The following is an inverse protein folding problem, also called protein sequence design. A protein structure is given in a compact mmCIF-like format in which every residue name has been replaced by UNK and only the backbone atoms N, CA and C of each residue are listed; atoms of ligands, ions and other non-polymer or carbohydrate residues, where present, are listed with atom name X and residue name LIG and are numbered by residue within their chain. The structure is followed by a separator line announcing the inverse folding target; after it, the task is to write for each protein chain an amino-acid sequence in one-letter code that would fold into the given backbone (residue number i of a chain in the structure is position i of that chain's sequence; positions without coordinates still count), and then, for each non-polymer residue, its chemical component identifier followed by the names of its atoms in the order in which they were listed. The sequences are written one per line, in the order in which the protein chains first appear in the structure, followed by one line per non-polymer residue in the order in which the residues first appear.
data_IF_464549739174
#
_entry.id   IF_464549739174
#
_cell.length_a   1.000
_cell.length_b   1.000
_cell.length_c   1.000
_cell.angle_alpha   90.00
_cell.angle_beta   90.00
_cell.angle_gamma   90.00
#
_symmetry.space_group_name_H-M   'P 1'
#
loop_
_entity.id
_entity.type
_entity.pdbx_description
1 polymer ?
#
# COMPACT_ATOMS: atom_id res chain seq x y z
N UNK A 1 13.30 7.92 -0.76
CA UNK A 1 13.52 6.63 -0.88
C UNK A 1 13.55 6.29 -2.62
N UNK A 2 14.67 5.75 -3.50
CA UNK A 2 14.09 5.59 -4.91
C UNK A 2 13.84 4.53 -4.99
N UNK A 3 13.10 3.92 -6.25
CA UNK A 3 12.39 2.77 -6.90
C UNK A 3 13.22 2.25 -8.01
N UNK A 4 14.48 2.27 -7.87
CA UNK A 4 15.41 1.74 -8.94
C UNK A 4 15.56 0.45 -9.35
N UNK A 5 15.07 -0.15 -9.94
CA UNK A 5 14.88 -1.65 -10.02
C UNK A 5 13.41 -2.65 -9.73
N UNK A 6 12.83 -1.51 -9.31
CA UNK A 6 11.34 -2.43 -8.95
C UNK A 6 10.47 -2.22 -9.46
N UNK A 7 10.27 -0.95 -10.34
CA UNK A 7 9.82 -0.48 -11.36
C UNK A 7 8.85 -1.30 -12.12
N UNK A 8 9.40 -1.98 -12.81
CA UNK A 8 8.62 -3.13 -13.48
C UNK A 8 7.49 -4.00 -12.51
N UNK A 9 7.75 -3.94 -11.27
CA UNK A 9 7.20 -5.01 -10.46
C UNK A 9 5.67 -4.20 -9.70
N UNK A 10 6.20 -3.11 -9.86
CA UNK A 10 5.12 -1.74 -9.30
C UNK A 10 4.00 -1.67 -10.11
N UNK A 11 4.79 -1.36 -11.40
CA UNK A 11 3.55 -0.80 -12.36
C UNK A 11 3.23 -2.11 -13.24
N UNK A 12 3.85 -3.57 -13.21
CA UNK A 12 3.00 -4.61 -14.05
C UNK A 12 2.29 -5.13 -13.40
N UNK A 13 2.60 -5.07 -11.10
CA UNK A 13 1.07 -5.48 -10.63
C UNK A 13 0.35 -4.69 -10.44
N UNK A 14 0.49 -3.46 -10.97
CA UNK A 14 -0.90 -2.30 -10.66
C UNK A 14 -1.40 -2.49 -11.88
N UNK A 15 -0.80 -2.94 -12.97
CA UNK A 15 -1.75 -3.13 -14.27
C UNK A 15 -2.82 -4.19 -14.44
N UNK A 16 -2.48 -5.48 -13.66
CA UNK A 16 -3.37 -6.18 -13.57
C UNK A 16 -4.59 -5.95 -12.82
N UNK A 17 -4.70 -5.04 -11.51
CA UNK A 17 -5.77 -4.54 -10.57
C UNK A 17 -6.18 -3.68 -10.69
N UNK A 18 -8.00 -3.81 -10.67
CA UNK A 18 -8.66 -2.88 -10.61
C UNK A 18 -8.30 -1.34 -9.67
N UNK A 19 -8.79 -0.34 -10.15
CA UNK A 19 -8.63 0.32 -9.42
C UNK A 19 -9.16 0.64 -8.41
N UNK A 20 -10.41 -0.25 -7.69
CA UNK A 20 -10.77 -0.25 -6.80
C UNK A 20 -10.24 -0.93 -5.68
N UNK A 21 -9.20 -1.95 -6.09
CA UNK A 21 -8.73 -2.81 -5.28
C UNK A 21 -8.03 -2.15 -4.47
N UNK A 22 -7.61 -2.53 -3.01
CA UNK A 22 -7.23 -2.05 -1.95
C UNK A 22 -6.02 -2.25 -1.78
N UNK A 23 -5.00 -1.57 -1.97
CA UNK A 23 -3.63 -1.27 -1.68
C UNK A 23 -2.61 -1.36 -0.01
N UNK A 24 -1.88 -2.11 0.45
CA UNK A 24 -1.22 -1.63 1.61
C UNK A 24 0.36 -1.64 1.01
N UNK A 25 1.14 -1.17 1.03
CA UNK A 25 2.68 -0.42 1.35
C UNK A 25 3.12 -0.77 2.18
N UNK A 26 4.91 -0.69 1.56
CA UNK A 26 5.77 -0.94 3.03
C UNK A 26 6.63 0.96 2.64
N UNK A 27 6.82 1.29 1.99
CA UNK A 27 7.72 2.55 1.38
C UNK A 27 8.53 2.13 -0.47
N UNK A 28 8.43 1.14 -0.54
CA UNK A 28 8.69 0.94 -2.10
C UNK A 28 7.86 1.29 -3.57
N UNK A 29 6.34 1.31 -2.89
CA UNK A 29 5.04 1.09 -3.85
C UNK A 29 5.12 2.51 -4.41
N UNK A 30 5.87 3.23 -4.87
CA UNK A 30 5.28 4.41 -5.35
C UNK A 30 4.73 4.06 -7.22
N UNK A 31 5.50 3.42 -7.65
CA UNK A 31 4.90 2.74 -9.44
C UNK A 31 3.65 2.46 -9.15
N UNK A 32 3.12 2.05 -7.99
CA UNK A 32 1.59 1.84 -8.35
C UNK A 32 0.64 3.08 -8.19
N UNK A 33 1.34 3.90 -7.12
CA UNK A 33 0.29 5.04 -7.06
C UNK A 33 0.78 5.89 -8.49
N UNK A 34 2.02 5.86 -9.03
CA UNK A 34 2.37 6.34 -9.97
C UNK A 34 0.91 5.65 -11.96
N UNK A 35 0.92 4.77 -11.54
CA UNK A 35 0.45 4.25 -12.32
C UNK A 35 -1.49 4.18 -12.37
N UNK A 36 -1.53 4.62 -11.13
CA UNK A 36 -3.33 5.09 -10.81
C UNK A 36 -2.98 6.61 -10.86
N UNK A 37 -2.48 7.17 -11.51
CA UNK A 37 -2.97 8.47 -11.86
C UNK A 37 -2.59 9.53 -10.77
N UNK A 38 -2.00 9.11 -9.48
CA UNK A 38 -1.56 9.80 -8.54
C UNK A 38 -0.58 11.30 -9.12
N UNK A 39 -1.39 12.27 -8.57
CA UNK A 39 -0.56 13.40 -9.11
C UNK A 39 0.95 13.55 -8.59
N UNK A 40 1.50 14.35 -9.20
CA UNK A 40 3.05 14.82 -9.40
C UNK A 40 3.00 15.41 -8.12
N UNK A 41 2.00 16.36 -8.25
CA UNK A 41 2.47 17.90 -7.20
C UNK A 41 1.67 16.88 -5.85
N UNK A 42 1.20 15.52 -6.08
CA UNK A 42 0.85 15.19 -4.13
C UNK A 42 2.10 14.21 -4.02
N UNK A 43 2.61 14.41 -4.87
CA UNK A 43 3.78 13.43 -4.08
C UNK A 43 5.31 14.59 -3.72
N UNK A 44 5.18 15.73 -4.66
CA UNK A 44 5.39 16.78 -3.67
C UNK A 44 5.66 17.31 -2.41
N UNK A 45 3.83 17.60 -2.56
CA UNK A 45 3.22 18.32 -1.53
C UNK A 45 3.86 17.34 0.23
N UNK A 46 3.31 15.89 -0.23
CA UNK A 46 4.24 14.55 1.10
C UNK A 46 5.29 14.97 1.38
N UNK A 47 6.32 14.97 0.65
CA UNK A 47 7.57 15.08 0.86
C UNK A 47 8.25 16.42 1.56
N UNK A 48 7.85 17.42 1.09
CA UNK A 48 7.89 18.23 1.42
C UNK A 48 7.36 19.12 2.56
N UNK A 49 5.95 17.92 2.98
CA UNK A 49 5.06 18.27 4.14
C UNK A 49 4.60 19.52 3.96
N UNK A 50 4.38 20.28 3.04
CA UNK A 50 3.74 21.90 2.54
C UNK A 50 2.53 21.73 3.30
N UNK A 51 1.91 22.72 3.06
CA UNK A 51 0.10 23.22 3.16
C UNK A 51 -0.62 22.42 2.47
N UNK A 52 -0.16 22.21 1.30
CA UNK A 52 -1.22 20.97 0.23
C UNK A 52 -1.02 19.61 0.55
N UNK A 53 -0.08 19.20 1.55
CA UNK A 53 -0.40 17.72 1.89
C UNK A 53 -1.41 17.43 2.16
N UNK A 54 -1.69 16.42 2.28
CA UNK A 54 -3.42 15.61 2.39
C UNK A 54 -2.75 14.80 3.43
N UNK A 55 -1.63 14.37 4.14
CA UNK A 55 -0.95 13.78 4.74
C UNK A 55 -0.65 15.32 6.48
N UNK A 56 -1.01 16.45 5.88
CA UNK A 56 -0.95 17.69 6.58
C UNK A 56 0.60 17.45 6.98
N UNK A 57 1.32 16.91 6.43
CA UNK A 57 3.04 17.38 6.97
C UNK A 57 3.47 16.34 8.36
N UNK A 58 2.30 15.11 8.36
CA UNK A 58 2.65 14.69 9.52
C UNK A 58 3.48 13.77 9.98
N UNK A 59 3.75 12.76 8.61
CA UNK A 59 4.58 11.83 8.28
C UNK A 59 5.67 12.31 7.67
N UNK A 60 7.15 11.37 7.69
CA UNK A 60 8.37 11.11 6.81
C UNK A 60 8.29 11.33 5.28
N UNK A 61 9.15 11.88 4.80
CA UNK A 61 9.04 11.82 2.82
C UNK A 61 8.85 10.33 3.03
N UNK A 62 8.04 10.30 1.47
CA UNK A 62 7.78 8.85 0.73
C UNK A 62 6.62 8.14 1.74
N UNK A 63 5.89 8.65 2.56
CA UNK A 63 4.49 7.98 2.95
C UNK A 63 3.56 8.48 2.68
N UNK A 64 3.49 8.51 1.42
CA UNK A 64 2.02 8.22 0.52
C UNK A 64 0.99 7.65 1.15
N UNK A 65 -0.72 8.08 0.76
CA UNK A 65 -1.59 7.66 1.02
C UNK A 65 -2.22 8.21 0.33
N UNK A 66 -3.75 7.72 -0.17
CA UNK A 66 -4.50 8.36 -1.39
C UNK A 66 -5.53 7.54 -0.95
N UNK A 67 -6.92 8.06 -0.03
CA UNK A 67 -7.92 7.26 0.12
C UNK A 67 -8.80 6.84 -1.39
N UNK A 68 -8.46 8.06 -2.35
CA UNK A 68 -8.94 8.48 -3.95
C UNK A 68 -8.39 7.25 -4.85
N UNK A 69 -7.09 6.75 -4.30
CA UNK A 69 -6.73 5.72 -5.14
C UNK A 69 -6.81 4.22 -4.55
N UNK A 70 -7.44 4.12 -3.44
CA UNK A 70 -7.55 2.97 -2.79
C UNK A 70 -5.72 2.26 -2.07
N UNK A 71 -5.08 3.11 -1.38
CA UNK A 71 -3.66 2.99 -1.78
C UNK A 71 -3.62 3.63 0.05
N UNK A 72 -3.89 2.67 1.07
CA UNK A 72 -3.56 2.86 2.49
C UNK A 72 -1.95 3.73 2.70
N UNK A 73 -2.35 4.86 3.91
CA UNK A 73 -1.22 5.27 3.86
C UNK A 73 0.08 4.32 4.69
N UNK A 74 1.34 4.49 4.01
CA UNK A 74 2.16 4.26 4.47
C UNK A 74 2.65 4.59 5.98
N UNK A 75 3.56 3.51 6.97
CA UNK A 75 3.69 3.42 8.45
C UNK A 75 5.36 2.97 7.72
N UNK A 76 6.35 3.83 9.03
CA UNK A 76 7.75 3.11 8.92
C UNK A 76 7.64 1.67 9.46
N UNK A 77 7.14 1.49 10.77
CA UNK A 77 7.22 0.38 11.17
C UNK A 77 7.14 -1.44 9.89
N UNK A 78 7.58 -2.00 9.87
CA UNK A 78 7.83 -2.96 8.88
C UNK A 78 6.59 -4.50 9.21
N UNK A 79 5.90 -4.77 8.00
CA UNK A 79 5.45 -5.95 8.25
C UNK A 79 3.73 -5.68 8.55
N UNK A 80 3.81 -4.68 9.58
CA UNK A 80 2.69 -3.92 10.53
C UNK A 80 1.24 -4.49 9.43
N UNK A 81 1.31 -3.93 7.73
CA UNK A 81 0.84 -3.87 7.22
C UNK A 81 0.10 -5.14 6.85
N UNK A 82 0.86 -6.46 6.96
CA UNK A 82 0.23 -7.58 6.35
C UNK A 82 -0.57 -8.52 7.27
N UNK A 83 -1.00 -8.19 8.11
CA UNK A 83 -2.24 -8.59 9.38
C UNK A 83 -2.95 -7.49 8.55
N UNK A 84 -3.21 -6.36 8.41
CA UNK A 84 -3.92 -5.56 8.48
C UNK A 84 -4.64 -5.59 7.17
N UNK A 85 -4.15 -5.63 6.38
CA UNK A 85 -4.18 -6.00 4.55
C UNK A 85 -5.58 -7.75 4.83
N UNK A 86 -4.76 -8.34 5.15
CA UNK A 86 -5.50 -9.78 5.47
C UNK A 86 -6.78 -9.31 6.54
N UNK A 87 -7.16 -8.55 7.36
CA UNK A 87 -8.11 -8.14 8.09
C UNK A 87 -9.00 -7.51 6.50
N UNK A 88 -8.71 -6.74 6.48
CA UNK A 88 -9.53 -5.43 5.20
C UNK A 88 -9.93 -6.77 4.31
N UNK A 89 -8.81 -7.85 3.73
CA UNK A 89 -9.53 -8.94 2.81
C UNK A 89 -10.94 -9.80 3.85
N UNK A 90 -10.68 -10.36 4.77
CA UNK A 90 -11.57 -10.46 5.84
C UNK A 90 -12.90 -10.11 5.59
N UNK A 91 -12.85 -8.73 6.04
CA UNK A 91 -13.78 -7.36 6.06
C UNK A 91 -14.82 -7.62 4.11
N UNK A 92 -13.92 -7.47 3.31
CA UNK A 92 -14.45 -7.50 1.67
C UNK A 92 -15.12 -8.99 1.41
N UNK A 93 -14.49 -9.94 1.63
CA UNK A 93 -15.33 -11.47 1.93
C UNK A 93 -16.68 -11.26 2.43
N UNK A 94 -16.56 -10.93 3.76
CA UNK A 94 -18.06 -10.87 4.49
C UNK A 94 -19.05 -9.76 3.67
N UNK A 95 -18.71 -8.69 2.55
CA UNK A 95 -19.47 -8.15 2.26
C UNK A 95 -20.12 -8.57 0.85
N UNK A 96 -22.00 -8.85 0.92
CA UNK A 96 -22.00 -9.78 -0.12
C UNK A 96 -21.80 -8.69 -1.74
N UNK A 97 -21.74 -9.28 -2.31
CA UNK A 97 -21.30 -9.11 -3.72
C UNK A 97 -20.28 -8.13 -4.33
N UNK A 98 -19.39 -8.82 -3.20
CA UNK A 98 -18.25 -7.58 -3.46
C UNK A 98 -16.98 -8.64 -3.98
N UNK A 99 -16.19 -7.85 -5.45
CA UNK A 99 -15.67 -8.96 -5.62
C UNK A 99 -14.10 -8.17 -6.03
N UNK A 100 -13.83 -7.42 -5.05
CA UNK A 100 -12.77 -6.44 -4.97
C UNK A 100 -11.82 -7.64 -4.07
N UNK A 101 -10.06 -7.14 -4.46
CA UNK A 101 -9.32 -7.84 -3.17
C UNK A 101 -8.26 -6.87 -2.78
N UNK A 102 -7.62 -7.49 -2.26
CA UNK A 102 -6.78 -6.52 -1.01
C UNK A 102 -5.30 -7.10 -1.51
N UNK A 103 -4.60 -6.26 -1.65
CA UNK A 103 -2.57 -6.32 -2.15
C UNK A 103 -2.02 -5.69 -1.38
N UNK A 104 -1.21 -6.54 -0.33
CA UNK A 104 0.03 -6.24 0.00
C UNK A 104 1.09 -6.70 -0.37
N UNK A 105 2.25 -5.44 -0.18
CA UNK A 105 3.60 -5.39 -1.13
C UNK A 105 4.44 -5.21 0.63
N UNK A 106 5.43 -6.13 0.76
CA UNK A 106 6.60 -6.45 1.76
C UNK A 106 7.34 -6.70 0.88
N UNK A 107 9.27 -6.38 1.87
CA UNK A 107 10.01 -6.78 1.35
C UNK A 107 10.66 -8.10 1.71
N UNK A 108 11.66 -9.04 1.14
CA UNK A 108 12.11 -10.08 1.88
C UNK A 108 12.78 -9.92 3.57
N UNK A 109 13.26 -9.10 3.47
CA UNK A 109 13.58 -8.63 4.51
C UNK A 109 12.42 -8.29 5.78
N UNK A 110 11.69 -7.63 5.14
CA UNK A 110 10.08 -7.26 6.59
C UNK A 110 9.64 -8.80 6.40
N UNK A 111 9.64 -9.91 5.44
CA UNK A 111 8.96 -11.51 5.54
C UNK A 111 9.71 -12.26 7.00
N UNK A 112 10.75 -11.67 8.04
CA UNK A 112 11.22 -11.95 8.93
C UNK A 112 10.74 -11.70 9.95
N UNK A 113 9.85 -10.89 9.91
CA UNK A 113 9.01 -10.15 11.03
C UNK A 113 7.83 -11.20 11.81
N UNK A 114 7.68 -11.22 12.99
CA UNK A 114 6.36 -11.87 13.31
C UNK A 114 4.85 -11.99 12.72
N UNK A 115 5.05 -10.33 12.34
CA UNK A 115 4.00 -9.89 12.00
C UNK A 115 3.58 -10.98 10.56
N UNK A 116 4.57 -10.63 9.64
CA UNK A 116 4.53 -11.89 8.06
C UNK A 116 3.79 -13.25 8.68
N UNK A 117 4.24 -13.80 9.48
CA UNK A 117 3.82 -15.14 10.05
C UNK A 117 2.22 -15.15 10.10
N UNK A 118 1.93 -14.37 11.19
CA UNK A 118 0.47 -13.58 11.57
C UNK A 118 -0.33 -13.75 10.25
N UNK A 119 0.06 -12.94 9.46
CA UNK A 119 -0.88 -12.25 8.50
C UNK A 119 -1.22 -13.65 7.18
N UNK A 120 -0.16 -14.71 6.96
CA UNK A 120 -0.05 -15.77 6.37
C UNK A 120 -0.72 -16.82 6.46
N UNK A 121 -0.76 -16.95 8.11
CA UNK A 121 -1.57 -18.23 8.85
C UNK A 121 -3.27 -17.59 8.72
N UNK A 122 -3.59 -16.21 8.85
CA UNK A 122 -4.79 -15.51 9.08
C UNK A 122 -5.50 -15.74 8.01
N UNK A 123 -4.66 -15.44 6.58
CA UNK A 123 -4.80 -15.48 5.36
C UNK A 123 -5.53 -16.58 4.77
N UNK A 124 -4.66 -17.83 5.07
CA UNK A 124 -5.19 -19.21 4.89
C UNK A 124 -6.71 -19.26 5.86
N UNK A 125 -6.68 -18.78 6.77
CA UNK A 125 -7.74 -19.78 7.22
C UNK A 125 -9.34 -18.99 7.93
N UNK A 126 -8.74 -18.01 7.73
CA UNK A 126 -9.92 -17.02 7.68
C UNK A 126 -11.27 -16.71 6.67
#
# INVERSE_FOLDING_TARGET
MTNFGEEGAHVGSAAALKNEDLIFGQYREVGVLMWRDFPLDNFMNQCYGNCKDIGKGRQMPVHYGSVEHNFVTISSPLTTQLPQAAGCAYAFKRKPNNDRIVVVYFGDGAASEGDAHAAFNFASTL
#
